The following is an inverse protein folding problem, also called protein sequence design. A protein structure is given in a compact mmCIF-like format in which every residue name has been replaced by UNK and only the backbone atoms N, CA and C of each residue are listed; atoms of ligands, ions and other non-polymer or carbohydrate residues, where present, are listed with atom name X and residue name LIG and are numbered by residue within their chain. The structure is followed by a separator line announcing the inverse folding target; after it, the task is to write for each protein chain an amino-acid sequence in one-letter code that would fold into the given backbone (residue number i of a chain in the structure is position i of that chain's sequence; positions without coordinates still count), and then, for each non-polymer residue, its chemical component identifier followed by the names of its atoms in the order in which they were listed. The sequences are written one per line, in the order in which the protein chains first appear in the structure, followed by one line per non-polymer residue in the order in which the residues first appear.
data_IF_620286977336
#
_entry.id   IF_620286977336
#
_cell.length_a   1.000
_cell.length_b   1.000
_cell.length_c   1.000
_cell.angle_alpha   90.00
_cell.angle_beta   90.00
_cell.angle_gamma   90.00
#
_symmetry.space_group_name_H-M   'P 1'
#
loop_
_entity.id
_entity.type
_entity.pdbx_description
1 polymer ?
#
# COMPACT_ATOMS: atom_id res chain seq x y z
N UNK A 1 -28.38 14.55 21.09
CA UNK A 1 -27.95 12.96 20.94
C UNK A 1 -28.55 11.54 19.52
N UNK A 2 -27.67 11.52 18.96
CA UNK A 2 -28.47 10.86 17.89
C UNK A 2 -27.62 9.86 17.02
N UNK A 3 -27.53 8.66 17.79
CA UNK A 3 -26.95 7.54 17.41
C UNK A 3 -26.48 7.02 16.19
N UNK A 4 -25.40 7.51 15.22
CA UNK A 4 -25.17 6.51 13.82
C UNK A 4 -24.55 5.31 13.74
N UNK A 5 -25.62 4.36 14.28
CA UNK A 5 -25.19 2.96 13.08
C UNK A 5 -24.21 2.80 12.23
N UNK A 6 -22.96 2.25 12.33
CA UNK A 6 -22.29 2.20 11.02
C UNK A 6 -22.37 0.52 11.22
N UNK A 7 -23.06 0.15 10.39
CA UNK A 7 -22.70 -1.40 10.44
C UNK A 7 -21.38 -1.68 9.56
N UNK A 8 -20.48 -2.34 11.13
CA UNK A 8 -19.41 -3.04 11.10
C UNK A 8 -19.81 -4.39 10.58
N UNK A 9 -20.47 -4.66 9.21
CA UNK A 9 -20.42 -5.65 8.72
C UNK A 9 -18.61 -6.40 8.09
N UNK A 10 -19.02 -6.81 9.21
CA UNK A 10 -17.09 -7.86 9.06
C UNK A 10 -16.71 -7.83 7.77
N UNK A 11 -15.64 -7.45 7.24
CA UNK A 11 -14.63 -7.78 6.44
C UNK A 11 -13.87 -9.38 6.34
N UNK A 12 -15.54 -10.29 6.21
CA UNK A 12 -14.73 -11.91 6.13
C UNK A 12 -13.76 -11.65 5.20
N UNK A 13 -12.48 -11.70 5.89
CA UNK A 13 -11.66 -12.11 4.71
C UNK A 13 -11.24 -13.39 4.94
N UNK A 14 -11.85 -13.31 3.48
CA UNK A 14 -11.33 -15.41 2.91
C UNK A 14 -10.08 -15.40 3.14
N UNK A 15 -9.61 -16.49 3.83
CA UNK A 15 -8.58 -16.90 3.92
C UNK A 15 -8.01 -17.54 2.91
N UNK A 16 -7.28 -17.00 2.09
CA UNK A 16 -6.64 -17.22 0.59
C UNK A 16 -5.41 -16.74 1.09
N UNK A 17 -4.83 -17.65 2.01
CA UNK A 17 -3.16 -17.51 2.88
C UNK A 17 -2.59 -16.95 1.73
N UNK A 18 -2.43 -18.27 0.38
CA UNK A 18 -1.19 -18.25 -0.86
C UNK A 18 -1.40 -16.86 -1.09
N UNK A 19 -2.49 -16.17 -1.14
CA UNK A 19 -2.37 -14.94 -1.87
C UNK A 19 -2.12 -13.70 -0.92
N UNK A 20 -2.02 -13.50 0.24
CA UNK A 20 -1.58 -12.90 1.30
C UNK A 20 0.13 -13.04 0.95
N UNK A 21 0.55 -13.75 1.32
CA UNK A 21 2.01 -14.33 1.43
C UNK A 21 2.70 -13.76 -0.73
N UNK A 22 2.25 -14.60 -1.45
CA UNK A 22 2.14 -13.96 -2.58
C UNK A 22 2.47 -11.91 -2.89
N UNK A 23 1.36 -11.54 -2.45
CA UNK A 23 1.55 -9.53 -2.48
C UNK A 23 2.16 -9.41 -1.61
N UNK A 24 2.55 -10.09 -0.35
CA UNK A 24 3.70 -9.27 0.62
C UNK A 24 4.72 -9.81 -0.20
N UNK A 25 5.67 -10.41 -0.90
CA UNK A 25 6.37 -10.80 -1.91
C UNK A 25 6.76 -9.95 -2.69
N UNK A 26 5.72 -9.70 -3.31
CA UNK A 26 6.12 -8.95 -4.73
C UNK A 26 5.83 -7.37 -4.16
N UNK A 27 5.40 -6.63 -2.95
CA UNK A 27 5.23 -6.17 -2.19
C UNK A 27 6.96 -5.98 -1.66
N UNK A 28 7.50 -6.85 -1.14
CA UNK A 28 9.04 -6.81 -0.66
C UNK A 28 10.18 -6.89 -1.93
N UNK A 29 9.61 -7.33 -3.03
CA UNK A 29 10.31 -7.49 -4.92
C UNK A 29 10.43 -6.04 -5.20
N UNK A 30 8.95 -5.38 -5.09
CA UNK A 30 9.16 -4.30 -5.89
C UNK A 30 9.49 -2.87 -5.07
N UNK A 31 9.88 -3.05 -3.36
CA UNK A 31 10.76 -2.13 -2.38
C UNK A 31 9.29 -1.54 -1.38
N UNK A 32 8.18 -1.62 -2.10
CA UNK A 32 6.94 -0.78 -1.17
C UNK A 32 7.22 -0.97 0.47
N UNK A 33 7.81 -2.43 1.10
CA UNK A 33 7.79 -2.08 2.62
C UNK A 33 9.55 -1.65 2.83
N UNK A 34 10.67 -2.42 2.33
CA UNK A 34 11.87 -1.77 2.97
C UNK A 34 12.68 -1.29 1.97
N UNK A 35 12.08 -0.41 0.82
CA UNK A 35 12.50 0.50 0.32
C UNK A 35 13.04 1.89 0.76
N UNK A 36 14.00 2.25 0.40
CA UNK A 36 15.13 3.44 1.05
C UNK A 36 14.59 4.26 0.50
N UNK A 37 14.12 4.83 -0.07
CA UNK A 37 12.99 5.50 -1.20
C UNK A 37 12.10 6.59 -0.84
N UNK A 38 11.68 7.22 -0.34
CA UNK A 38 10.26 7.85 -0.17
C UNK A 38 9.47 8.67 -1.32
N UNK A 39 8.32 8.55 -1.65
CA UNK A 39 7.84 9.40 -2.29
C UNK A 39 7.22 10.61 -1.44
N UNK A 40 7.70 11.73 -1.69
CA UNK A 40 7.59 13.24 -0.56
C UNK A 40 5.93 13.33 -0.76
N UNK A 41 5.11 12.96 -1.52
CA UNK A 41 3.45 13.19 -2.06
C UNK A 41 2.71 12.24 -0.94
N UNK A 42 2.96 11.18 -1.36
CA UNK A 42 1.74 10.17 -1.10
C UNK A 42 2.77 9.00 0.28
N UNK A 43 3.76 9.49 0.48
CA UNK A 43 4.88 8.32 1.45
C UNK A 43 5.21 6.95 1.23
N UNK A 44 4.67 6.81 -0.30
CA UNK A 44 5.14 5.23 -0.50
C UNK A 44 6.64 4.94 -0.61
N UNK A 45 7.27 3.47 -0.20
CA UNK A 45 8.61 3.18 -0.48
C UNK A 45 9.11 2.70 -1.59
N UNK A 46 10.20 2.55 -2.19
CA UNK A 46 10.40 2.35 -3.49
C UNK A 46 12.00 1.80 -3.39
N UNK A 47 12.20 0.90 -4.38
CA UNK A 47 13.75 0.29 -4.68
C UNK A 47 15.02 1.84 -4.41
N UNK A 48 14.41 2.20 -5.74
CA UNK A 48 15.21 3.14 -6.40
C UNK A 48 14.26 4.80 -6.14
N UNK A 49 15.59 5.79 -6.16
CA UNK A 49 15.38 7.33 -5.82
C UNK A 49 14.33 7.58 -7.53
N UNK A 50 14.14 7.00 -8.52
CA UNK A 50 13.98 7.29 -10.11
C UNK A 50 12.08 6.82 -9.97
N UNK A 51 11.85 5.40 -9.26
CA UNK A 51 10.60 5.39 -8.87
C UNK A 51 9.77 6.04 -7.75
N UNK A 52 10.78 6.69 -6.73
CA UNK A 52 9.97 7.76 -5.80
C UNK A 52 9.79 8.55 -6.48
N UNK A 53 10.49 9.10 -7.28
CA UNK A 53 10.46 10.41 -8.20
C UNK A 53 9.40 10.48 -9.05
N UNK A 54 9.08 9.55 -9.79
CA UNK A 54 8.14 9.24 -10.59
C UNK A 54 6.75 8.98 -10.52
N UNK A 55 6.59 8.83 -8.96
CA UNK A 55 5.25 7.89 -8.04
C UNK A 55 3.88 8.73 -8.29
N UNK A 56 4.42 10.23 -7.76
CA UNK A 56 3.50 11.25 -8.17
C UNK A 56 3.65 12.08 -9.00
N UNK A 57 4.63 12.64 -9.70
CA UNK A 57 4.88 13.17 -11.04
C UNK A 57 3.59 13.52 -11.64
N UNK A 58 3.57 14.74 -11.36
CA UNK A 58 2.31 15.63 -12.22
C UNK A 58 2.91 16.07 -13.28
N UNK A 59 2.84 15.59 -14.71
CA UNK A 59 3.55 15.77 -15.97
C UNK A 59 2.14 17.26 -16.59
N UNK A 60 2.71 18.11 -16.12
CA UNK A 60 2.34 19.90 -16.19
C UNK A 60 2.02 19.79 -17.82
#
# INVERSE_FOLDING_TARGET
MKSGEKDDSFLEKDKNYVKFHKLLAKAAAEGRLDGKYVCPVCGMRYLTSKEADECCKIDT
#
